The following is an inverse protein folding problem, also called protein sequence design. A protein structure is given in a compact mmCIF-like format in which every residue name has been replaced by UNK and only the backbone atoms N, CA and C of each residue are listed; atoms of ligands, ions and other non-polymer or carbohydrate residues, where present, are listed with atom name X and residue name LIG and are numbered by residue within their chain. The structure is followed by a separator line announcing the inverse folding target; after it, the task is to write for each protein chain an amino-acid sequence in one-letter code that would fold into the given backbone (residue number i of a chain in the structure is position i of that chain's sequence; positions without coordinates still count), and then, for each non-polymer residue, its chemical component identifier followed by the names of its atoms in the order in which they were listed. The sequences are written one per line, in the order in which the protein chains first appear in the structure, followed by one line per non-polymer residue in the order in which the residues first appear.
data_IF_674080654468
#
_entry.id   IF_674080654468
#
_cell.length_a   1.000
_cell.length_b   1.000
_cell.length_c   1.000
_cell.angle_alpha   90.00
_cell.angle_beta   90.00
_cell.angle_gamma   90.00
#
_symmetry.space_group_name_H-M   'P 1'
#
loop_
_entity.id
_entity.type
_entity.pdbx_description
1 polymer ?
#
# COMPACT_ATOMS: atom_id res chain seq x y z
N UNK A 1 -44.45 -32.17 11.21
CA UNK A 1 -43.26 -31.64 11.70
C UNK A 1 -41.99 -31.71 11.18
N UNK A 2 -41.62 -31.38 9.67
CA UNK A 2 -40.91 -31.76 8.91
C UNK A 2 -40.67 -30.59 7.97
N UNK A 3 -40.71 -29.25 7.91
CA UNK A 3 -40.25 -28.10 7.76
C UNK A 3 -39.65 -26.67 8.38
N UNK A 4 -38.52 -27.58 8.93
CA UNK A 4 -37.81 -26.25 9.59
C UNK A 4 -35.87 -26.72 9.47
N UNK A 5 -35.68 -28.00 8.92
CA UNK A 5 -34.36 -28.59 8.54
C UNK A 5 -33.66 -27.66 7.29
N UNK A 6 -34.73 -27.47 5.98
CA UNK A 6 -33.77 -27.07 4.90
C UNK A 6 -33.64 -25.84 4.46
N UNK A 7 -33.75 -24.28 5.71
CA UNK A 7 -33.84 -23.10 5.54
C UNK A 7 -32.21 -22.60 5.64
N UNK A 8 -31.37 -23.64 6.55
CA UNK A 8 -30.24 -23.21 6.86
C UNK A 8 -29.12 -23.46 6.09
N UNK A 9 -29.30 -25.14 5.83
CA UNK A 9 -28.18 -25.80 4.46
C UNK A 9 -28.61 -24.79 3.30
N UNK A 10 -29.41 -24.06 3.00
CA UNK A 10 -29.22 -23.41 1.37
C UNK A 10 -28.59 -21.82 1.56
N UNK A 11 -28.84 -21.08 2.65
CA UNK A 11 -28.20 -20.03 3.21
C UNK A 11 -26.58 -19.92 2.83
N UNK A 12 -26.18 -21.03 3.63
CA UNK A 12 -24.29 -21.15 3.84
C UNK A 12 -23.91 -21.72 2.61
N UNK A 13 -24.73 -22.18 1.52
CA UNK A 13 -24.24 -23.07 -0.25
C UNK A 13 -24.21 -21.41 -1.02
N UNK A 14 -24.92 -20.65 -0.69
CA UNK A 14 -24.90 -19.44 -1.22
C UNK A 14 -24.32 -18.32 -1.08
N UNK A 15 -23.91 -18.32 0.38
CA UNK A 15 -23.34 -17.38 1.15
C UNK A 15 -21.77 -17.75 0.02
N UNK A 16 -21.21 -18.85 0.75
CA UNK A 16 -19.87 -19.19 -0.26
C UNK A 16 -19.74 -19.27 -1.22
N UNK A 17 -20.85 -19.14 -2.30
CA UNK A 17 -20.52 -18.90 -3.35
C UNK A 17 -20.47 -17.44 -3.84
N UNK A 18 -20.80 -16.41 -3.29
CA UNK A 18 -20.38 -15.13 -3.10
C UNK A 18 -19.29 -14.43 -2.28
N UNK A 19 -18.90 -15.22 -1.83
CA UNK A 19 -17.59 -14.91 -0.37
C UNK A 19 -16.56 -15.11 -1.43
N UNK A 20 -15.90 -16.36 -2.05
CA UNK A 20 -15.20 -16.65 -3.00
C UNK A 20 -15.22 -16.30 -4.04
N UNK A 21 -16.26 -15.48 -4.79
CA UNK A 21 -16.03 -14.26 -5.98
C UNK A 21 -15.78 -12.98 -5.58
N UNK A 22 -15.84 -12.64 -4.04
CA UNK A 22 -15.35 -11.37 -3.40
C UNK A 22 -13.95 -11.41 -3.15
N UNK A 23 -13.51 -12.12 -3.10
CA UNK A 23 -11.80 -12.95 -2.10
C UNK A 23 -11.43 -13.01 -3.10
N UNK A 24 -11.43 -13.39 -4.54
CA UNK A 24 -11.19 -13.38 -5.91
C UNK A 24 -10.93 -12.41 -6.42
N UNK A 25 -11.78 -11.48 -6.69
CA UNK A 25 -12.22 -9.93 -6.82
C UNK A 25 -11.05 -9.33 -5.53
N UNK A 26 -11.12 -9.41 -4.71
CA UNK A 26 -9.96 -8.93 -3.81
C UNK A 26 -8.42 -9.46 -4.73
N UNK A 27 -8.54 -10.86 -4.82
CA UNK A 27 -7.24 -10.86 -5.05
C UNK A 27 -6.06 -9.96 -6.35
N UNK A 28 -7.11 -9.94 -7.51
CA UNK A 28 -7.29 -9.12 -8.56
C UNK A 28 -7.00 -7.68 -8.34
N UNK A 29 -7.43 -7.14 -7.47
CA UNK A 29 -7.34 -5.70 -6.82
C UNK A 29 -6.23 -5.47 -6.20
N UNK A 30 -6.04 -6.33 -5.20
CA UNK A 30 -4.53 -6.75 -4.75
C UNK A 30 -2.84 -6.79 -5.26
N UNK A 31 -3.36 -7.50 -6.25
CA UNK A 31 -2.33 -7.45 -8.05
C UNK A 31 -1.90 -6.17 -8.26
N UNK A 32 -2.82 -5.60 -8.47
CA UNK A 32 -2.62 -3.98 -9.66
C UNK A 32 -1.56 -3.25 -8.36
N UNK A 33 -1.38 -3.68 -6.47
CA UNK A 33 -0.71 -2.74 -5.85
C UNK A 33 0.58 -3.13 -5.74
N UNK A 34 0.92 -4.61 -5.90
CA UNK A 34 2.01 -5.17 -5.77
C UNK A 34 3.78 -4.45 -6.25
N UNK A 35 3.25 -3.56 -7.16
CA UNK A 35 4.12 -2.68 -7.91
C UNK A 35 4.71 -1.74 -6.66
N UNK A 36 3.68 -0.89 -5.86
CA UNK A 36 4.44 0.14 -5.22
C UNK A 36 3.62 0.17 -3.91
N UNK A 37 2.77 -1.39 -3.44
CA UNK A 37 2.74 -1.55 -2.35
C UNK A 37 2.74 -2.60 -2.17
N UNK A 38 4.63 -3.68 -1.75
CA UNK A 38 4.50 -4.66 -2.11
C UNK A 38 4.82 -5.43 -0.60
N UNK A 39 3.93 -5.16 0.18
CA UNK A 39 3.35 -5.54 1.62
C UNK A 39 3.06 -7.17 2.18
N UNK A 40 3.87 -7.81 2.99
CA UNK A 40 3.44 -9.48 2.81
C UNK A 40 2.28 -9.24 2.78
N UNK A 41 1.21 -9.03 3.32
CA UNK A 41 -0.04 -9.33 3.14
C UNK A 41 -0.90 -9.40 1.61
N UNK A 42 -0.05 -8.60 1.04
CA UNK A 42 -0.28 -8.33 -0.19
C UNK A 42 0.31 -9.59 -1.28
N UNK A 43 1.70 -9.60 -1.16
CA UNK A 43 2.39 -10.34 -1.89
C UNK A 43 1.68 -12.00 -1.99
N UNK A 44 1.51 -12.22 -0.94
CA UNK A 44 1.03 -13.45 -0.36
C UNK A 44 0.04 -13.66 -0.26
N UNK A 45 -1.13 -12.93 -0.84
CA UNK A 45 -2.72 -13.38 -0.30
C UNK A 45 -3.42 -13.98 -1.16
N UNK A 46 -3.49 -14.99 -0.27
CA UNK A 46 -4.22 -16.54 -1.19
C UNK A 46 -5.60 -16.13 -0.21
N UNK A 47 -6.69 -16.14 -1.55
CA UNK A 47 -8.50 -16.21 -1.36
C UNK A 47 -9.14 -17.57 -0.62
N UNK A 48 -7.82 -18.23 -0.29
CA UNK A 48 -8.21 -19.65 -0.31
C UNK A 48 -8.00 -19.99 1.56
N UNK A 49 -6.91 -18.94 2.09
CA UNK A 49 -6.48 -18.72 3.74
C UNK A 49 -6.95 -17.85 4.26
N UNK A 50 -7.86 -17.35 4.43
CA UNK A 50 -8.37 -16.03 5.10
C UNK A 50 -9.02 -16.21 6.51
N UNK A 51 -8.54 -15.08 7.65
CA UNK A 51 -9.18 -15.13 8.94
C UNK A 51 -9.16 -13.23 9.47
N UNK A 52 -10.76 -13.67 10.02
CA UNK A 52 -10.92 -12.28 10.32
C UNK A 52 -9.98 -11.75 11.22
N UNK A 53 -9.66 -12.40 12.10
CA UNK A 53 -9.12 -11.77 13.76
C UNK A 53 -7.91 -12.78 13.61
N UNK A 54 -7.02 -12.43 14.61
CA UNK A 54 -5.63 -12.93 14.64
C UNK A 54 -5.81 -14.18 15.70
N UNK A 55 -5.25 -15.47 14.35
CA UNK A 55 -5.42 -16.66 15.33
C UNK A 55 -3.94 -17.23 15.39
N UNK A 56 -3.49 -17.50 16.09
CA UNK A 56 -2.18 -18.45 16.71
C UNK A 56 -2.58 -19.85 15.68
N UNK A 57 -3.26 -20.31 15.82
CA UNK A 57 -4.05 -21.73 14.90
C UNK A 57 -3.20 -21.61 13.58
N UNK A 58 -3.87 -20.54 13.08
CA UNK A 58 -3.38 -20.48 11.49
C UNK A 58 -2.88 -19.80 11.00
N UNK A 59 -1.37 -19.52 11.48
CA UNK A 59 -0.19 -18.71 10.87
C UNK A 59 -0.04 -18.30 9.47
N UNK A 60 -0.45 -19.68 8.96
CA UNK A 60 -0.57 -19.33 7.13
C UNK A 60 -1.15 -18.88 6.50
N UNK A 61 -2.49 -18.18 7.08
CA UNK A 61 -3.65 -17.08 6.70
C UNK A 61 -3.60 -16.17 6.98
N UNK A 62 -4.22 -15.18 5.74
CA UNK A 62 -4.33 -14.27 5.77
C UNK A 62 -4.80 -13.28 6.60
N UNK A 63 -4.76 -12.31 7.73
CA UNK A 63 -5.71 -11.36 8.49
C UNK A 63 -6.34 -10.39 7.85
N UNK A 64 -7.51 -10.07 7.31
CA UNK A 64 -7.83 -9.47 6.45
C UNK A 64 -7.61 -7.98 7.60
N UNK A 65 -8.12 -8.05 8.94
CA UNK A 65 -7.37 -6.80 9.67
C UNK A 65 -6.16 -6.27 9.31
N UNK A 66 -5.57 -6.91 9.56
CA UNK A 66 -4.25 -6.23 9.11
C UNK A 66 -3.80 -6.05 7.62
N UNK A 67 -4.35 -6.59 6.60
CA UNK A 67 -4.26 -6.76 5.43
C UNK A 67 -5.24 -5.01 5.27
N UNK A 68 -5.87 -4.70 6.10
CA UNK A 68 -7.22 -3.43 5.76
C UNK A 68 -6.26 -2.35 6.27
N UNK A 69 -5.30 -2.39 7.71
CA UNK A 69 -4.65 -1.79 8.12
C UNK A 69 -3.37 -1.31 7.51
N UNK A 70 -2.36 -2.16 6.94
CA UNK A 70 -1.48 -2.20 5.74
C UNK A 70 -2.03 -1.27 4.94
N UNK A 71 -2.94 -1.66 4.17
CA UNK A 71 -3.43 -0.69 2.71
C UNK A 71 -3.92 0.80 3.25
N UNK A 72 -4.56 0.56 4.66
CA UNK A 72 -4.98 2.30 4.94
C UNK A 72 -3.88 2.57 5.60
N UNK A 73 -2.80 2.19 6.25
CA UNK A 73 -1.54 3.37 6.85
C UNK A 73 -0.97 3.64 5.45
N UNK A 74 -0.47 2.95 4.71
CA UNK A 74 0.05 3.16 3.41
C UNK A 74 -0.36 4.39 2.29
N UNK A 75 -1.37 4.71 2.67
CA UNK A 75 -2.61 5.83 1.84
C UNK A 75 -2.92 6.70 2.85
N UNK A 76 -2.44 6.91 4.51
CA UNK A 76 -3.13 7.62 5.31
C UNK A 76 -3.33 9.08 4.92
N UNK A 77 -2.51 9.90 3.72
CA UNK A 77 -2.59 10.94 3.74
C UNK A 77 -3.82 11.02 3.04
N UNK A 78 -4.74 10.14 2.36
CA UNK A 78 -5.68 10.47 1.87
C UNK A 78 -7.05 10.69 2.56
N UNK A 79 -7.67 11.48 2.39
CA UNK A 79 -9.19 11.98 3.26
C UNK A 79 -10.13 10.77 3.14
N UNK A 80 -9.93 10.06 1.71
CA UNK A 80 -11.15 9.51 1.45
C UNK A 80 -10.49 8.38 2.12
N UNK A 81 -9.45 7.58 2.15
CA UNK A 81 -9.25 5.98 3.40
C UNK A 81 -9.19 6.50 4.49
N UNK A 82 -9.27 7.92 4.74
CA UNK A 82 -9.39 8.06 6.49
C UNK A 82 -10.92 7.64 6.63
N UNK A 83 -11.50 8.42 5.43
CA UNK A 83 -12.97 8.53 6.30
C UNK A 83 -13.36 6.63 6.12
N UNK A 84 -13.06 6.05 4.49
CA UNK A 84 -13.73 4.51 4.54
C UNK A 84 -12.78 3.65 5.78
N UNK A 85 -11.65 4.48 6.26
CA UNK A 85 -10.90 3.54 7.59
C UNK A 85 -11.88 3.60 8.91
N UNK A 86 -12.05 5.27 9.13
CA UNK A 86 -13.09 5.40 10.14
C UNK A 86 -14.48 4.88 10.31
N UNK A 87 -14.95 4.65 9.10
CA UNK A 87 -16.65 3.88 9.04
C UNK A 87 -16.01 2.01 8.95
N UNK A 88 -15.23 1.92 8.74
CA UNK A 88 -14.94 0.37 8.75
C UNK A 88 -14.87 -0.68 10.03
N UNK A 89 -13.84 0.99 10.92
CA UNK A 89 -13.41 0.50 12.30
C UNK A 89 -13.76 1.36 13.57
N UNK A 90 -14.37 2.86 13.47
CA UNK A 90 -14.52 3.41 13.90
C UNK A 90 -13.47 4.31 14.77
N UNK A 91 -13.34 5.32 15.33
CA UNK A 91 -12.10 6.03 15.42
C UNK A 91 -11.16 5.48 15.90
N UNK A 92 -9.92 5.68 15.70
CA UNK A 92 -8.45 5.27 15.87
C UNK A 92 -8.32 4.74 17.08
N UNK A 93 -8.02 3.32 16.96
CA UNK A 93 -8.14 2.37 18.69
C UNK A 93 -6.47 1.90 18.72
N UNK A 94 -5.26 1.92 19.68
CA UNK A 94 -4.36 1.15 19.62
C UNK A 94 -4.06 0.05 19.76
N UNK A 95 -5.48 -0.63 19.67
CA UNK A 95 -5.14 -2.27 19.67
C UNK A 95 -5.23 -2.32 18.64
N UNK A 96 -4.76 -3.33 18.04
CA UNK A 96 -5.26 -4.58 16.87
C UNK A 96 -6.63 -4.70 16.37
N UNK A 97 -6.83 -4.12 15.56
CA UNK A 97 -8.54 -4.01 14.91
C UNK A 97 -8.81 -5.42 15.08
N UNK A 98 -10.10 -5.67 15.68
CA UNK A 98 -10.60 -6.72 15.23
C UNK A 98 -12.00 -6.25 14.36
N UNK A 99 -12.02 -6.91 13.55
CA UNK A 99 -13.48 -6.21 12.41
C UNK A 99 -14.68 -7.27 13.30
N UNK A 100 -15.30 -6.56 14.11
CA UNK A 100 -16.47 -7.37 14.56
C UNK A 100 -18.02 -7.73 13.70
N UNK A 101 -17.37 -7.89 12.19
CA UNK A 101 -18.34 -8.20 11.40
C UNK A 101 -18.01 -10.11 10.80
N UNK A 102 -18.47 -10.34 10.24
CA UNK A 102 -18.53 -11.62 9.24
C UNK A 102 -17.16 -11.56 8.23
N UNK A 103 -16.63 -12.84 8.10
CA UNK A 103 -15.27 -12.59 6.95
C UNK A 103 -16.26 -11.94 5.75
N UNK A 104 -17.15 -12.48 4.84
CA UNK A 104 -17.57 -11.72 3.97
C UNK A 104 -17.77 -10.32 4.06
N UNK A 105 -18.06 -9.30 5.29
CA UNK A 105 -18.26 -8.36 5.63
C UNK A 105 -17.01 -8.00 5.43
N UNK A 106 -15.89 -8.17 5.76
CA UNK A 106 -14.57 -8.24 6.45
C UNK A 106 -13.57 -8.10 4.98
N UNK A 107 -13.84 -8.92 4.02
CA UNK A 107 -13.55 -8.88 2.27
C UNK A 107 -14.21 -7.66 1.90
N UNK A 108 -15.16 -7.28 2.06
CA UNK A 108 -16.20 -6.36 1.40
C UNK A 108 -15.64 -5.03 2.04
N UNK A 109 -14.97 -4.59 3.01
CA UNK A 109 -14.17 -3.75 3.56
C UNK A 109 -12.77 -3.64 2.46
N UNK A 110 -12.04 -4.89 2.95
CA UNK A 110 -10.71 -4.85 2.32
C UNK A 110 -10.75 -4.12 0.54
N UNK A 111 -11.89 -5.20 0.06
CA UNK A 111 -12.28 -4.90 -1.17
C UNK A 111 -12.48 -3.56 -1.69
N UNK A 112 -13.31 -2.70 -0.44
CA UNK A 112 -13.50 -1.22 -1.04
C UNK A 112 -12.14 -0.46 -0.89
N UNK A 113 -11.30 -0.80 -0.03
CA UNK A 113 -10.28 -0.11 0.34
C UNK A 113 -9.36 -0.38 -0.90
N UNK A 114 -9.05 -1.44 -1.32
CA UNK A 114 -8.48 -1.80 -2.54
C UNK A 114 -8.80 -1.11 -3.61
N UNK A 115 -10.42 -1.01 -3.87
CA UNK A 115 -10.49 -0.34 -5.18
C UNK A 115 -10.40 1.02 -5.20
N UNK A 116 -10.65 2.01 -4.15
CA UNK A 116 -10.15 3.32 -3.95
C UNK A 116 -8.46 3.78 -4.03
N UNK A 117 -7.77 2.71 -3.23
CA UNK A 117 -6.33 2.53 -3.42
C UNK A 117 -5.88 2.62 -5.16
N UNK A 118 -6.40 1.88 -6.05
CA UNK A 118 -6.47 1.13 -7.39
C UNK A 118 -6.82 2.71 -7.97
N UNK A 119 -7.79 3.02 -7.64
CA UNK A 119 -8.38 4.29 -8.33
C UNK A 119 -7.26 5.80 -7.88
N UNK A 120 -6.71 5.64 -6.77
CA UNK A 120 -5.85 7.15 -6.17
C UNK A 120 -4.56 6.68 -6.87
N UNK A 121 -3.89 5.86 -6.81
CA UNK A 121 -2.34 5.66 -6.24
C UNK A 121 -1.70 5.88 -7.69
N UNK A 122 -2.45 5.82 -9.08
CA UNK A 122 -1.95 6.46 -10.23
C UNK A 122 -1.58 7.48 -10.30
N UNK A 123 -2.33 8.55 -10.35
CA UNK A 123 -2.38 10.09 -10.07
C UNK A 123 -1.14 10.16 -9.11
N UNK A 124 -1.05 9.55 -7.72
CA UNK A 124 -0.24 10.14 -6.67
C UNK A 124 0.92 9.74 -7.26
N UNK A 125 1.15 8.36 -8.22
CA UNK A 125 2.69 7.76 -8.54
C UNK A 125 2.88 8.81 -9.56
N UNK A 126 2.57 9.08 -10.05
CA UNK A 126 2.59 10.39 -11.71
C UNK A 126 2.95 11.35 -10.82
N UNK A 127 2.67 12.19 -9.86
CA UNK A 127 3.07 13.42 -9.15
C UNK A 127 4.23 12.85 -8.22
N UNK A 128 4.55 11.77 -7.73
CA UNK A 128 5.39 11.69 -6.84
C UNK A 128 6.43 11.46 -7.57
N UNK A 129 6.08 10.66 -9.08
CA UNK A 129 7.16 10.60 -9.91
C UNK A 129 8.24 11.97 -10.68
N UNK A 130 7.30 12.59 -10.45
CA UNK A 130 7.69 13.85 -11.39
C UNK A 130 8.61 14.91 -10.33
N UNK A 131 7.95 14.50 -8.40
CA UNK A 131 9.15 15.33 -7.65
C UNK A 131 10.35 14.30 -7.95
N UNK A 132 10.37 13.22 -7.61
CA UNK A 132 11.76 12.66 -7.90
C UNK A 132 12.42 12.69 -8.67
N UNK A 133 11.93 13.29 -10.14
CA UNK A 133 12.58 13.54 -11.40
C UNK A 133 13.71 15.02 -10.92
N UNK A 134 12.39 15.83 -10.44
CA UNK A 134 13.22 17.24 -10.12
C UNK A 134 14.13 17.20 -9.47
N UNK A 135 13.97 16.47 -7.81
CA UNK A 135 15.75 16.17 -7.14
C UNK A 135 16.67 15.17 -8.66
N UNK A 136 16.22 14.72 -9.05
CA UNK A 136 17.31 13.84 -10.04
C UNK A 136 17.93 15.06 -10.82
N UNK A 137 17.25 16.05 -11.44
CA UNK A 137 17.57 17.08 -12.03
C UNK A 137 18.73 18.23 -11.62
N UNK A 138 18.32 18.27 -10.13
CA UNK A 138 19.26 19.48 -9.34
C UNK A 138 20.47 18.48 -8.85
N UNK A 139 20.40 17.20 -8.49
CA UNK A 139 21.46 16.68 -8.00
C UNK A 139 22.41 15.78 -8.97
N UNK A 140 21.91 15.55 -9.70
CA UNK A 140 22.51 14.37 -11.03
C UNK A 140 22.65 15.20 -12.37
N UNK A 141 21.83 16.78 -12.65
CA UNK A 141 21.64 16.84 -14.09
C UNK A 141 20.90 16.23 -15.10
N UNK A 142 19.55 15.25 -14.78
CA UNK A 142 18.88 14.55 -15.49
C UNK A 142 18.44 15.47 -16.36
N UNK A 143 18.34 14.77 -17.44
CA UNK A 143 17.19 15.76 -18.62
C UNK A 143 15.45 16.55 -17.82
N UNK A 144 15.21 17.44 -17.91
CA UNK A 144 14.32 17.99 -18.03
C UNK A 144 12.70 17.16 -18.66
N UNK A 145 11.82 16.72 -18.00
CA UNK A 145 10.37 16.15 -18.64
C UNK A 145 9.42 16.73 -18.02
N UNK A 146 8.40 17.43 -18.92
CA UNK A 146 6.98 17.38 -18.18
C UNK A 146 6.19 16.89 -17.89
N UNK A 147 6.68 15.46 -18.39
CA UNK A 147 5.49 14.29 -17.76
C UNK A 147 5.84 13.12 -17.05
N UNK A 148 5.21 12.57 -16.37
CA UNK A 148 5.48 11.07 -15.42
C UNK A 148 5.89 9.77 -16.70
N UNK A 149 5.28 10.11 -17.93
CA UNK A 149 5.13 9.45 -18.78
C UNK A 149 6.44 9.02 -19.73
N UNK A 150 7.17 9.92 -20.01
CA UNK A 150 8.30 10.87 -20.66
C UNK A 150 9.63 10.29 -19.54
N UNK A 151 9.21 10.67 -18.06
CA UNK A 151 10.29 10.11 -17.63
C UNK A 151 10.45 7.99 -17.34
N UNK A 152 9.21 7.71 -17.22
CA UNK A 152 9.37 6.56 -17.04
C UNK A 152 10.18 5.64 -18.77
N UNK A 153 9.50 6.56 -19.85
CA UNK A 153 10.71 6.06 -20.74
C UNK A 153 11.73 5.92 -20.93
N UNK A 154 12.67 7.27 -20.46
CA UNK A 154 13.78 7.30 -20.10
C UNK A 154 14.01 6.36 -19.14
N UNK A 155 13.58 5.82 -18.17
CA UNK A 155 13.99 4.88 -17.37
C UNK A 155 13.94 3.01 -18.02
N UNK A 156 12.86 3.29 -18.85
CA UNK A 156 12.99 1.37 -19.49
C UNK A 156 14.04 1.56 -21.03
N UNK A 157 15.05 2.52 -21.15
CA UNK A 157 16.18 2.86 -21.97
C UNK A 157 17.27 2.05 -21.25
N UNK A 158 17.26 1.77 -19.80
CA UNK A 158 17.81 1.48 -19.42
C UNK A 158 19.42 0.90 -18.68
N UNK A 159 20.41 2.12 -19.19
CA UNK A 159 22.12 1.65 -18.52
C UNK A 159 22.77 2.84 -18.35
N UNK A 160 21.83 4.01 -17.87
CA UNK A 160 22.62 5.42 -17.90
C UNK A 160 22.13 5.90 -16.10
N UNK A 161 21.80 5.58 -15.47
CA UNK A 161 21.66 6.21 -14.17
C UNK A 161 22.65 5.67 -13.30
N UNK A 162 23.90 4.90 -13.52
CA UNK A 162 24.65 4.49 -12.40
C UNK A 162 25.21 5.40 -11.45
N UNK A 163 25.03 6.63 -11.82
CA UNK A 163 25.62 7.70 -11.26
C UNK A 163 24.71 7.94 -9.92
N UNK A 164 23.37 7.30 -9.81
CA UNK A 164 22.79 7.65 -8.90
C UNK A 164 22.85 6.84 -7.52
N UNK A 165 23.39 7.43 -6.77
CA UNK A 165 23.80 6.56 -5.44
C UNK A 165 23.22 6.78 -4.24
N UNK A 166 22.76 8.52 -4.03
CA UNK A 166 21.88 9.09 -3.13
C UNK A 166 20.64 9.61 -3.56
N UNK A 167 19.74 9.29 -3.20
CA UNK A 167 18.37 10.14 -3.52
C UNK A 167 18.04 10.90 -2.38
N UNK A 168 18.07 11.85 -2.50
CA UNK A 168 17.55 13.17 -1.20
C UNK A 168 16.61 13.83 -1.65
N UNK A 169 15.44 13.03 -0.60
CA UNK A 169 13.61 13.97 -1.45
C UNK A 169 13.18 14.55 0.14
N UNK A 170 14.26 15.08 0.85
CA UNK A 170 13.78 15.80 1.97
C UNK A 170 13.23 17.19 1.84
N UNK A 171 12.32 16.77 2.23
CA UNK A 171 11.30 18.32 2.46
C UNK A 171 10.45 18.44 1.03
N UNK A 172 10.00 17.35 0.38
CA UNK A 172 9.14 17.53 -0.53
C UNK A 172 7.77 17.03 0.21
N UNK A 173 6.61 17.00 -0.85
CA UNK A 173 5.47 16.88 -0.71
C UNK A 173 5.60 14.94 -0.85
N UNK A 174 6.30 14.28 -1.33
CA UNK A 174 6.05 13.12 -1.67
C UNK A 174 5.70 12.53 -0.76
N UNK A 175 4.10 11.88 -0.99
CA UNK A 175 3.08 10.48 -0.29
C UNK A 175 3.50 8.95 0.14
N UNK A 176 4.03 8.92 -1.10
CA UNK A 176 4.60 7.59 -1.59
C UNK A 176 5.71 7.40 -2.51
N UNK A 177 7.10 6.55 -2.45
CA UNK A 177 8.21 6.60 -3.15
C UNK A 177 7.32 5.70 -4.82
N UNK A 178 7.76 6.06 -5.72
CA UNK A 178 7.41 5.61 -6.67
C UNK A 178 8.54 4.42 -7.24
N UNK A 179 7.66 3.01 -7.55
CA UNK A 179 8.84 1.97 -7.89
C UNK A 179 9.60 2.25 -9.06
N UNK A 180 9.68 3.42 -9.86
CA UNK A 180 10.70 3.49 -11.15
C UNK A 180 11.83 4.07 -10.12
N UNK A 181 12.08 4.58 -8.79
CA UNK A 181 13.16 4.57 -7.95
C UNK A 181 14.39 3.10 -7.70
N UNK A 182 13.53 2.13 -8.28
CA UNK A 182 14.16 0.73 -8.37
C UNK A 182 15.35 0.57 -9.43
N UNK A 183 14.63 1.58 -10.59
CA UNK A 183 15.51 1.26 -12.09
C UNK A 183 16.84 2.33 -11.40
N UNK A 184 17.17 2.44 -10.42
CA UNK A 184 18.34 2.78 -9.80
C UNK A 184 19.41 1.78 -9.77
N UNK A 185 20.80 0.97 -10.85
CA UNK A 185 21.51 0.29 -10.01
C UNK A 185 22.54 0.58 -8.90
N UNK A 186 22.99 1.54 -8.52
CA UNK A 186 23.28 1.93 -7.44
C UNK A 186 23.12 3.08 -6.32
N UNK A 187 22.26 2.57 -6.23
CA UNK A 187 21.23 3.83 -5.14
C UNK A 187 21.48 2.87 -4.05
N UNK A 188 22.14 3.66 -2.26
CA UNK A 188 22.39 3.35 -1.49
C UNK A 188 21.78 3.73 -0.41
N UNK A 189 21.91 4.82 -0.81
CA UNK A 189 21.50 5.84 0.85
C UNK A 189 19.81 6.87 0.09
N UNK A 190 18.35 6.84 0.91
CA UNK A 190 17.55 7.54 0.56
C UNK A 190 16.92 8.09 1.57
N UNK A 191 17.13 9.51 1.55
CA UNK A 191 16.92 10.93 2.62
C UNK A 191 15.64 11.02 2.13
N UNK A 192 14.21 10.89 3.18
CA UNK A 192 13.20 10.71 3.38
C UNK A 192 12.31 12.03 4.51
N UNK A 193 13.42 12.58 4.78
CA UNK A 193 13.02 13.73 6.40
C UNK A 193 11.73 14.81 6.05
N UNK A 194 11.10 14.92 6.84
CA UNK A 194 10.36 16.19 6.34
C UNK A 194 9.43 15.54 5.25
N UNK A 195 8.65 14.17 5.19
CA UNK A 195 7.72 14.12 3.84
C UNK A 195 6.46 14.10 4.31
N UNK A 196 6.04 13.61 3.37
CA UNK A 196 4.33 13.59 3.74
C UNK A 196 3.86 11.49 3.51
N UNK A 197 4.52 11.22 3.76
CA UNK A 197 4.73 10.01 4.05
C UNK A 197 3.96 9.55 5.25
N UNK A 198 2.80 8.31 4.36
CA UNK A 198 1.87 7.74 5.99
C UNK A 198 2.44 6.39 6.33
N UNK A 199 3.65 6.08 5.89
CA UNK A 199 4.14 4.85 6.55
C UNK A 199 5.87 4.51 5.66
N UNK A 200 6.70 3.74 6.29
CA UNK A 200 7.53 3.23 5.72
C UNK A 200 7.44 3.06 4.14
N UNK A 201 8.42 3.40 3.23
CA UNK A 201 8.13 2.77 2.04
C UNK A 201 8.39 1.90 1.56
N UNK A 202 8.01 0.49 1.45
CA UNK A 202 7.65 -0.75 1.57
C UNK A 202 8.26 -1.22 0.11
N UNK A 203 8.25 -0.66 -0.98
CA UNK A 203 8.67 -0.60 -2.19
C UNK A 203 10.14 -0.53 -2.36
N UNK A 204 11.41 0.28 -1.33
CA UNK A 204 12.42 0.11 -1.20
C UNK A 204 13.20 -1.30 -0.37
N UNK A 205 12.38 -1.81 0.17
CA UNK A 205 12.58 -3.03 0.38
C UNK A 205 13.18 -4.31 -0.52
N UNK A 206 11.98 -3.80 -1.61
CA UNK A 206 12.81 -4.34 -2.81
C UNK A 206 14.10 -3.85 -4.39
N UNK A 207 14.60 -3.32 -3.73
CA UNK A 207 16.03 -2.86 -4.09
C UNK A 207 17.21 -3.29 -3.58
N UNK A 208 18.35 -4.21 -4.69
CA UNK A 208 18.90 -4.94 -4.81
C UNK A 208 20.12 -4.90 -3.97
N UNK A 209 20.47 -3.22 -4.06
CA UNK A 209 21.91 -2.79 -3.37
C UNK A 209 21.65 -1.72 -2.12
N UNK A 210 20.30 -0.91 -2.03
CA UNK A 210 19.83 -0.51 -0.98
C UNK A 210 20.34 -1.29 0.24
N UNK A 211 20.63 -0.45 1.42
CA UNK A 211 20.71 -0.94 2.96
C UNK A 211 20.02 -0.45 3.65
N UNK A 212 19.19 -1.30 4.08
CA UNK A 212 17.92 -0.41 4.64
C UNK A 212 18.33 0.93 6.73
N UNK A 213 19.60 -0.30 6.43
CA UNK A 213 20.07 0.98 7.10
C UNK A 213 20.43 2.51 7.33
N UNK A 214 20.67 2.51 5.94
CA UNK A 214 20.55 3.98 4.92
C UNK A 214 19.82 4.27 4.81
N UNK A 215 18.27 3.96 4.51
CA UNK A 215 17.19 5.02 4.86
C UNK A 215 17.16 5.73 5.59
N UNK A 216 17.19 7.09 5.62
CA UNK A 216 17.07 7.94 6.94
C UNK A 216 15.48 8.75 6.41
N UNK A 217 14.66 7.82 6.96
CA UNK A 217 13.14 8.44 7.27
C UNK A 217 12.79 9.46 8.60
N UNK A 218 12.01 10.56 8.67
CA UNK A 218 11.70 10.66 10.30
C UNK A 218 10.92 9.54 11.08
N UNK A 219 10.97 9.35 12.01
CA UNK A 219 10.16 8.60 13.19
C UNK A 219 9.06 8.55 12.30
N UNK A 220 8.10 7.70 11.97
CA UNK A 220 6.94 8.04 11.18
C UNK A 220 5.81 7.48 12.52
N UNK A 221 6.44 7.33 13.22
CA UNK A 221 5.45 7.16 14.84
C UNK A 221 4.47 8.33 14.82
N UNK A 222 3.22 8.72 14.25
CA UNK A 222 2.34 9.08 14.46
C UNK A 222 2.69 10.93 15.81
N UNK A 223 3.52 11.18 14.84
CA UNK A 223 3.49 12.72 15.46
C UNK A 223 3.94 13.84 13.81
N UNK A 224 3.05 14.28 13.19
CA UNK A 224 2.29 15.21 13.44
C UNK A 224 1.21 15.70 12.58
N UNK A 225 0.51 15.45 13.85
CA UNK A 225 -0.96 16.69 14.63
C UNK A 225 -0.79 17.65 15.54
N UNK A 226 0.43 18.53 15.03
CA UNK A 226 0.61 19.56 15.43
C UNK A 226 0.38 20.85 14.15
N UNK A 227 -0.86 21.49 14.36
CA UNK A 227 -1.21 22.49 13.55
C UNK A 227 -0.44 23.98 14.46
N UNK A 228 0.31 24.09 13.93
CA UNK A 228 0.98 25.36 14.05
C UNK A 228 0.20 26.72 13.20
N UNK A 229 -0.48 27.41 13.91
CA UNK A 229 -1.47 28.12 13.70
C UNK A 229 -1.54 29.20 15.16
#
# INVERSE_FOLDING_TARGET
MAIQFLTGFINSFWSSSSSLGQSQKLAQDLQKMQDFLPAHEIKNFNPNKLTVSFDISRYDAINLSSLYDTMASSFWFSHEVQELYTKAKGPFSLAPPDFDCTEEEAIGHCLKMAQLINKIAPEIMDRNLIRVWERLETQYKFPHFATASEMRDDLKTGDKHTEVTLLDLSRSEIEIVPPEVLQFPNLSQVILTDTKLGGFPLVLNAHQSLDPQKILCEDLTFNKGTTSR
#
